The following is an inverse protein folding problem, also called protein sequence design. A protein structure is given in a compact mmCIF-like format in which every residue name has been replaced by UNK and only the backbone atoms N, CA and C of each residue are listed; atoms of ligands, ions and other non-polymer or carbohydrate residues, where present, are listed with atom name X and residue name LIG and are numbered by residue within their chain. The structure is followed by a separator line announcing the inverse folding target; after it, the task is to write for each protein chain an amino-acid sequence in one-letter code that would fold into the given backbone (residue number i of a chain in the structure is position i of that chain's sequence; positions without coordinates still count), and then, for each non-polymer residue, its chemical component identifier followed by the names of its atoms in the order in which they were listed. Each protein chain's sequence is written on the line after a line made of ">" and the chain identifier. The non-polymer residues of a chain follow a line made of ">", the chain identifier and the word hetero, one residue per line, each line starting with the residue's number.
data_IF_183887246367
#
_entry.id   IF_183887246367
#
_cell.length_a   1.000
_cell.length_b   1.000
_cell.length_c   1.000
_cell.angle_alpha   90.00
_cell.angle_beta   90.00
_cell.angle_gamma   90.00
#
_symmetry.space_group_name_H-M   'P 1'
#
loop_
_entity.id
_entity.type
_entity.pdbx_description
1 polymer ?
#
# COMPACT_ATOMS: atom_id res chain seq x y z
N UNK A 1 -1.58 -14.34 35.86
CA UNK A 1 -0.98 -12.98 35.96
C UNK A 1 0.35 -12.87 35.58
N UNK A 2 0.21 -12.56 34.26
CA UNK A 2 1.82 -12.06 33.52
C UNK A 2 2.05 -11.15 34.38
N UNK A 3 3.62 -11.14 34.31
CA UNK A 3 4.41 -10.58 35.00
C UNK A 3 5.21 -9.46 34.56
N UNK A 4 4.97 -9.47 32.88
CA UNK A 4 5.71 -8.95 32.18
C UNK A 4 4.49 -8.69 31.15
N UNK A 5 3.93 -7.50 31.05
CA UNK A 5 2.98 -7.03 30.42
C UNK A 5 3.34 -5.87 29.58
N UNK A 6 3.65 -5.79 28.36
CA UNK A 6 4.16 -5.06 27.06
C UNK A 6 2.64 -4.47 26.52
N UNK A 7 2.82 -3.18 26.77
CA UNK A 7 1.77 -2.30 25.61
C UNK A 7 2.02 -1.85 24.68
N UNK A 8 0.88 -2.21 23.59
CA UNK A 8 1.14 -1.60 22.52
C UNK A 8 -0.07 -0.45 22.11
N UNK A 9 0.31 0.16 21.18
CA UNK A 9 -0.44 1.68 20.94
C UNK A 9 -0.82 0.87 19.18
N UNK A 10 -1.54 0.87 18.47
CA UNK A 10 -1.50 0.17 17.50
C UNK A 10 -2.48 0.97 16.72
N UNK A 11 -1.42 1.50 15.38
CA UNK A 11 -1.31 2.91 14.64
C UNK A 11 -1.87 2.08 13.20
N UNK A 12 -3.00 2.75 12.27
CA UNK A 12 -2.88 2.07 10.61
C UNK A 12 -2.73 2.38 9.87
N UNK A 13 -2.50 2.18 8.34
CA UNK A 13 -2.72 3.04 7.59
C UNK A 13 -3.37 2.60 6.06
N UNK A 14 -4.26 3.23 6.14
CA UNK A 14 -4.92 3.53 5.01
C UNK A 14 -4.61 3.76 3.40
N UNK A 15 -4.63 3.57 2.66
CA UNK A 15 -4.62 4.32 1.13
C UNK A 15 -3.10 4.29 0.90
N UNK A 16 -2.16 3.23 1.34
CA UNK A 16 -0.74 3.63 1.15
C UNK A 16 0.02 3.40 -0.29
N UNK A 17 -0.60 2.75 -0.97
CA UNK A 17 -0.40 2.66 -2.86
C UNK A 17 -0.45 4.28 -3.27
N UNK A 18 -1.65 4.70 -2.88
CA UNK A 18 -2.36 6.36 -3.13
C UNK A 18 -1.58 7.04 -2.78
N UNK A 19 -0.95 7.18 -1.83
CA UNK A 19 0.22 8.10 -1.12
C UNK A 19 1.03 8.01 -2.17
N UNK A 20 1.77 6.50 -2.21
CA UNK A 20 3.27 6.47 -2.84
C UNK A 20 3.03 7.15 -4.47
N UNK A 21 2.20 6.64 -5.07
CA UNK A 21 1.82 6.95 -6.67
C UNK A 21 1.38 8.60 -6.14
N UNK A 22 0.78 9.36 -5.59
CA UNK A 22 0.51 10.61 -5.10
C UNK A 22 2.07 11.21 -5.00
N UNK A 23 3.03 10.78 -4.54
CA UNK A 23 4.04 11.46 -4.45
C UNK A 23 5.25 11.31 -5.22
N UNK A 24 4.69 10.07 -6.18
CA UNK A 24 5.65 9.58 -7.28
C UNK A 24 4.95 10.83 -8.85
N UNK A 25 3.78 10.26 -8.46
CA UNK A 25 3.58 11.63 -9.68
C UNK A 25 3.76 13.01 -9.90
N UNK A 26 3.78 13.64 -8.35
CA UNK A 26 4.39 15.15 -7.82
C UNK A 26 5.86 14.71 -8.00
N UNK A 27 6.64 13.92 -7.74
CA UNK A 27 8.36 13.90 -8.08
C UNK A 27 8.66 14.11 -9.91
N UNK A 28 7.91 13.04 -10.83
CA UNK A 28 8.57 12.76 -11.79
C UNK A 28 7.54 13.32 -12.94
N UNK A 29 6.31 13.52 -12.75
CA UNK A 29 5.16 14.68 -13.05
C UNK A 29 4.98 15.94 -12.87
N UNK A 30 4.50 16.75 -13.83
CA UNK A 30 4.05 18.04 -13.72
C UNK A 30 2.45 17.93 -13.25
N UNK A 31 2.16 18.28 -12.00
CA UNK A 31 1.26 18.21 -11.57
C UNK A 31 0.54 19.66 -11.00
N UNK A 32 -0.73 20.05 -11.59
CA UNK A 32 -1.21 21.28 -11.36
C UNK A 32 -2.39 21.06 -10.50
N UNK A 33 -2.38 21.85 -9.44
CA UNK A 33 -3.58 21.57 -8.54
C UNK A 33 -4.72 22.46 -8.92
N UNK A 34 -5.69 21.84 -8.70
CA UNK A 34 -6.99 22.87 -9.31
C UNK A 34 -7.42 23.57 -7.87
N UNK A 35 -7.99 24.52 -7.74
CA UNK A 35 -8.10 25.11 -6.64
C UNK A 35 -9.56 25.76 -6.61
N UNK A 36 -10.42 25.79 -5.50
CA UNK A 36 -11.88 26.34 -5.38
C UNK A 36 -11.41 27.46 -5.23
N UNK A 37 -11.89 28.36 -6.22
CA UNK A 37 -11.81 29.65 -5.86
C UNK A 37 -12.33 30.73 -4.90
N UNK A 38 -13.18 30.38 -4.15
CA UNK A 38 -13.47 31.28 -2.49
C UNK A 38 -13.54 30.34 -1.74
N UNK A 39 -12.79 29.15 -1.11
CA UNK A 39 -12.35 28.46 -0.45
C UNK A 39 -10.37 28.10 -0.68
N UNK A 40 -10.05 28.37 -1.65
CA UNK A 40 -8.77 28.47 -2.18
C UNK A 40 -7.97 26.79 -1.46
N UNK A 41 -9.50 26.10 -1.71
CA UNK A 41 -8.54 24.53 -1.42
C UNK A 41 -8.86 23.28 -2.37
N UNK A 42 -7.81 22.94 -2.50
CA UNK A 42 -7.82 21.33 -3.85
C UNK A 42 -8.68 20.81 -3.78
N UNK A 43 -9.23 21.13 -4.66
CA UNK A 43 -10.77 20.29 -6.09
C UNK A 43 -10.11 19.08 -6.51
N UNK A 44 -9.34 19.09 -7.39
CA UNK A 44 -8.84 18.53 -8.52
C UNK A 44 -7.50 18.76 -9.06
N UNK A 45 -6.95 17.69 -9.62
CA UNK A 45 -5.20 17.76 -10.19
C UNK A 45 -5.29 17.37 -11.55
N UNK A 46 -4.72 18.29 -12.58
CA UNK A 46 -4.07 17.77 -13.83
C UNK A 46 -2.70 17.31 -13.72
N UNK A 47 -2.47 16.10 -14.04
CA UNK A 47 -1.40 15.46 -14.39
C UNK A 47 -0.82 15.52 -15.75
N UNK A 48 0.37 15.96 -15.95
CA UNK A 48 1.17 15.73 -17.61
C UNK A 48 2.04 15.26 -17.45
N UNK A 49 2.67 14.49 -17.99
CA UNK A 49 3.51 13.13 -17.98
C UNK A 49 3.28 11.52 -17.34
N UNK A 50 4.14 10.86 -17.58
CA UNK A 50 4.32 9.83 -17.05
C UNK A 50 5.13 9.67 -15.39
N UNK A 51 4.84 8.62 -14.86
CA UNK A 51 5.22 8.65 -13.60
C UNK A 51 5.31 7.22 -12.93
N UNK A 52 6.01 5.97 -12.13
CA UNK A 52 6.23 5.29 -11.84
C UNK A 52 5.37 5.18 -11.14
N UNK A 53 4.64 3.59 -10.95
CA UNK A 53 3.33 3.51 -10.00
C UNK A 53 3.73 1.89 -9.04
N UNK A 54 3.54 2.43 -7.38
CA UNK A 54 3.65 1.13 -7.24
C UNK A 54 3.24 -0.17 -7.41
N UNK A 55 3.80 -1.12 -6.98
CA UNK A 55 3.15 -2.63 -7.86
C UNK A 55 3.60 -3.01 -9.01
N UNK A 56 4.97 -2.30 -9.59
CA UNK A 56 5.22 -2.83 -10.78
C UNK A 56 7.06 -3.21 -11.11
N UNK A 57 7.79 -3.05 -9.37
CA UNK A 57 8.59 -3.62 -9.13
C UNK A 57 9.59 -2.79 -9.75
N UNK A 58 9.38 -1.25 -9.59
CA UNK A 58 10.23 0.33 -9.97
C UNK A 58 10.29 0.58 -8.70
N UNK A 59 11.84 0.31 -8.08
CA UNK A 59 12.23 1.40 -7.06
C UNK A 59 12.28 2.78 -6.77
N UNK A 60 11.81 3.06 -8.25
CA UNK A 60 11.45 4.70 -7.89
C UNK A 60 10.16 5.35 -7.24
N UNK A 61 9.08 4.18 -7.28
CA UNK A 61 7.79 4.38 -6.14
C UNK A 61 8.23 3.19 -5.04
N UNK A 62 8.91 2.16 -5.33
CA UNK A 62 8.70 1.14 -4.15
C UNK A 62 9.13 1.80 -2.87
N UNK A 63 10.77 2.30 -3.09
CA UNK A 63 11.30 3.62 -2.12
C UNK A 63 10.36 4.79 -1.81
N UNK A 64 9.55 5.19 -2.26
CA UNK A 64 8.64 5.83 -1.84
C UNK A 64 7.90 5.55 -0.73
N UNK A 65 7.28 4.05 -0.87
CA UNK A 65 6.78 3.44 0.17
C UNK A 65 7.50 2.91 1.70
N UNK A 66 8.99 2.75 1.19
CA UNK A 66 9.61 2.41 2.45
C UNK A 66 9.86 3.49 3.47
N UNK A 67 10.55 4.59 2.08
CA UNK A 67 10.87 5.76 2.92
C UNK A 67 9.44 6.57 3.91
N UNK A 68 8.37 6.22 3.59
CA UNK A 68 7.30 6.68 4.17
C UNK A 68 6.66 6.18 5.06
N UNK A 69 6.74 4.35 5.20
CA UNK A 69 6.59 3.57 6.28
C UNK A 69 7.27 4.02 7.41
N UNK A 70 8.56 4.57 7.17
CA UNK A 70 9.94 4.98 8.01
C UNK A 70 9.49 6.30 8.97
N UNK A 71 9.00 7.13 7.95
CA UNK A 71 8.80 8.50 8.59
C UNK A 71 7.50 8.24 9.29
N UNK A 72 6.66 7.86 9.04
CA UNK A 72 5.20 7.56 9.95
C UNK A 72 6.05 6.83 11.12
N UNK A 73 6.24 5.85 10.92
CA UNK A 73 6.31 4.99 12.55
C UNK A 73 7.80 5.95 13.66
N UNK A 74 8.68 6.53 12.58
CA UNK A 74 9.91 7.44 13.17
C UNK A 74 9.19 8.43 14.09
N UNK A 75 7.92 8.77 13.41
CA UNK A 75 7.81 10.68 14.11
C UNK A 75 5.78 9.79 15.06
N UNK A 76 5.54 8.32 14.91
CA UNK A 76 4.58 8.12 15.87
C UNK A 76 5.49 7.78 17.47
N UNK A 77 6.53 7.24 17.20
CA UNK A 77 7.58 6.97 18.23
C UNK A 77 8.08 8.11 19.10
N UNK A 78 7.70 9.38 18.46
CA UNK A 78 8.45 10.42 19.58
C UNK A 78 7.32 11.48 20.16
N UNK A 79 6.02 10.70 19.88
CA UNK A 79 4.97 11.29 20.43
C UNK A 79 4.62 10.21 21.82
N UNK A 80 4.19 10.90 22.67
CA UNK A 80 3.66 10.50 23.87
C UNK A 80 2.12 9.99 23.40
N UNK A 81 2.26 8.62 24.33
CA UNK A 81 1.09 7.44 24.18
C UNK A 81 0.79 7.31 25.61
N UNK A 82 -0.95 6.97 25.36
CA UNK A 82 -1.36 6.59 26.49
C UNK A 82 -1.20 5.38 27.19
N UNK A 83 -0.68 5.39 28.57
CA UNK A 83 0.28 4.75 29.93
C UNK A 83 1.16 4.31 29.15
N UNK A 84 2.22 5.35 28.33
CA UNK A 84 3.52 5.09 27.95
C UNK A 84 4.00 3.47 27.02
N UNK A 85 2.71 3.65 25.96
CA UNK A 85 2.66 2.25 25.27
C UNK A 85 3.10 2.34 23.88
N UNK A 86 3.97 1.08 23.49
CA UNK A 86 4.81 1.35 22.43
C UNK A 86 3.81 1.54 21.06
N UNK A 87 4.29 2.69 20.16
CA UNK A 87 3.73 2.56 19.23
C UNK A 87 4.10 1.06 18.18
N UNK A 88 2.78 0.25 17.28
CA UNK A 88 3.47 -0.38 16.30
C UNK A 88 2.46 0.44 15.12
N UNK A 89 2.29 -0.57 14.21
CA UNK A 89 1.79 0.29 13.00
C UNK A 89 1.69 -1.06 11.79
N UNK A 90 0.17 -0.55 11.56
CA UNK A 90 -0.26 -1.92 10.16
C UNK A 90 -0.68 -1.31 9.07
N UNK A 91 -0.17 -1.82 7.85
CA UNK A 91 -0.86 -1.55 6.64
C UNK A 91 -1.68 -2.55 5.80
N UNK A 92 -3.35 -2.41 6.91
CA UNK A 92 -4.34 -3.68 7.10
C UNK A 92 -5.25 -3.16 7.04
N UNK A 93 -5.91 -2.98 5.56
CA UNK A 93 -7.14 -2.57 5.96
C UNK A 93 -8.11 -3.62 4.80
N UNK A 94 -9.42 -4.43 5.13
CA UNK A 94 -9.91 -5.17 4.15
C UNK A 94 -11.47 -4.53 4.27
N UNK A 95 -12.18 -3.62 4.31
CA UNK A 95 -13.20 -3.18 4.00
C UNK A 95 -13.49 -1.53 4.44
N UNK A 96 -12.54 -1.43 5.51
CA UNK A 96 -12.94 -0.11 5.74
C UNK A 96 -11.68 1.15 4.87
N UNK A 97 -11.14 0.60 3.99
CA UNK A 97 -10.67 1.27 2.31
C UNK A 97 -11.62 1.28 1.89
N UNK A 98 -12.93 1.29 1.89
CA UNK A 98 -14.26 1.42 1.04
C UNK A 98 -14.62 3.32 1.77
N UNK A 99 -14.91 3.10 2.90
CA UNK A 99 -15.26 4.07 3.78
C UNK A 99 -14.04 5.29 3.28
N UNK A 100 -12.94 5.12 3.76
CA UNK A 100 -12.02 5.86 3.70
C UNK A 100 -11.93 6.99 2.16
N UNK A 101 -11.87 5.76 0.83
CA UNK A 101 -12.16 6.23 0.43
C UNK A 101 -13.45 7.13 -0.30
N UNK A 102 -14.48 6.80 0.42
CA UNK A 102 -15.48 7.65 0.02
C UNK A 102 -15.29 8.71 0.60
N UNK A 103 -14.69 9.03 1.37
CA UNK A 103 -14.89 10.61 2.57
C UNK A 103 -13.30 11.24 1.81
N UNK A 104 -12.23 10.80 0.82
CA UNK A 104 -11.01 11.22 0.95
C UNK A 104 -11.66 11.71 -0.79
N UNK A 105 -11.11 12.95 -0.95
CA UNK A 105 -10.88 14.05 -2.30
C UNK A 105 -10.36 13.23 -3.42
N UNK A 106 -10.07 13.94 -4.64
CA UNK A 106 -9.19 13.51 -5.58
C UNK A 106 -8.04 13.77 -5.11
N UNK A 107 -7.03 12.50 -5.70
CA UNK A 107 -5.44 12.77 -5.28
C UNK A 107 -4.24 13.14 -6.84
N UNK A 108 -3.74 13.24 -6.54
CA UNK A 108 -2.42 13.52 -7.52
C UNK A 108 -1.85 12.29 -8.32
N UNK A 109 -2.50 11.34 -7.79
CA UNK A 109 -2.08 10.12 -8.55
C UNK A 109 -3.31 9.49 -9.73
N UNK A 110 -4.46 11.05 -9.62
CA UNK A 110 -5.10 9.98 -10.43
C UNK A 110 -6.63 9.90 -10.41
N UNK A 111 -6.43 9.80 -9.02
CA UNK A 111 -8.05 8.87 -7.86
C UNK A 111 -9.05 9.94 -7.78
N UNK A 112 -9.58 9.33 -7.96
CA UNK A 112 -11.31 9.95 -7.95
C UNK A 112 -11.71 10.10 -6.58
N UNK A 113 -12.20 10.81 -6.18
CA UNK A 113 -13.15 11.16 -4.76
C UNK A 113 -14.59 9.85 -4.95
N UNK A 114 -14.43 9.39 -4.05
CA UNK A 114 -15.83 8.19 -3.61
C UNK A 114 -15.26 6.85 -3.99
N UNK A 115 -14.44 6.86 -4.81
CA UNK A 115 -13.40 5.57 -5.28
C UNK A 115 -12.98 4.94 -4.23
N UNK A 116 -13.30 3.29 -3.63
CA UNK A 116 -12.30 2.97 -2.71
C UNK A 116 -10.71 2.90 -2.76
N UNK A 117 -10.43 2.99 -1.79
CA UNK A 117 -8.60 2.80 -1.62
C UNK A 117 -8.46 1.10 -2.08
N UNK A 118 -7.39 0.98 -2.63
CA UNK A 118 -6.83 -0.15 -2.88
C UNK A 118 -6.86 -0.96 -1.42
N UNK A 119 -7.14 -1.92 -0.92
CA UNK A 119 -6.96 -2.83 0.46
C UNK A 119 -5.33 -2.98 0.51
N UNK A 120 -5.16 -3.01 2.07
CA UNK A 120 -3.89 -3.26 2.62
C UNK A 120 -2.72 -2.55 2.25
N UNK A 121 -1.33 -3.49 1.76
CA UNK A 121 -0.30 -2.94 1.07
C UNK A 121 -0.75 -3.40 -0.77
N UNK A 122 -1.98 -3.45 -0.90
CA UNK A 122 -2.00 -3.57 -2.70
C UNK A 122 -1.87 -2.32 -3.52
N UNK A 123 -1.13 -2.88 -4.55
CA UNK A 123 -1.08 -1.42 -5.56
C UNK A 123 -2.12 -0.85 -5.76
N UNK A 124 -2.26 0.53 -6.37
CA UNK A 124 -3.71 1.20 -6.50
C UNK A 124 -4.37 0.04 -7.53
N UNK A 125 -5.81 0.28 -7.90
CA UNK A 125 -6.46 -0.32 -8.96
C UNK A 125 -5.74 0.23 -10.47
N UNK A 126 -5.63 -0.95 -11.26
CA UNK A 126 -5.14 -0.08 -12.82
C UNK A 126 -3.41 -0.06 -12.39
N UNK A 127 -2.89 -0.11 -11.95
CA UNK A 127 -1.42 0.59 -11.32
C UNK A 127 -0.73 -0.21 -11.62
N UNK A 128 -0.56 -1.72 -11.60
CA UNK A 128 -0.31 -2.82 -11.23
C UNK A 128 -0.12 -3.18 -13.09
N UNK A 129 1.01 -3.06 -14.10
CA UNK A 129 0.91 -3.18 -14.96
C UNK A 129 1.80 -3.97 -15.71
N UNK A 130 3.16 -4.67 -15.06
CA UNK A 130 4.08 -5.89 -15.01
C UNK A 130 3.73 -6.83 -14.10
N UNK A 131 3.01 -7.22 -13.98
CA UNK A 131 1.95 -8.64 -13.55
C UNK A 131 2.49 -8.82 -12.67
N UNK A 132 1.85 -10.06 -11.67
CA UNK A 132 1.77 -10.70 -10.11
C UNK A 132 3.04 -10.67 -9.60
N UNK A 133 4.11 -11.05 -10.70
CA UNK A 133 5.22 -11.28 -9.55
C UNK A 133 5.89 -9.64 -9.22
N UNK A 134 5.97 -8.96 -10.13
CA UNK A 134 6.20 -7.46 -10.30
C UNK A 134 5.21 -6.87 -8.44
N UNK A 135 3.82 -6.77 -8.89
CA UNK A 135 2.96 -6.54 -7.60
C UNK A 135 3.62 -7.34 -6.38
N UNK A 136 3.91 -8.38 -6.42
CA UNK A 136 4.44 -9.16 -5.33
C UNK A 136 5.86 -8.54 -5.04
N UNK A 137 6.95 -8.25 -5.51
CA UNK A 137 7.68 -7.90 -5.37
C UNK A 137 7.95 -6.72 -4.74
N UNK A 138 7.16 -5.61 -5.50
CA UNK A 138 6.82 -4.02 -4.82
C UNK A 138 6.04 -4.09 -3.17
N UNK A 139 5.24 -5.31 -2.97
CA UNK A 139 4.97 -5.98 -1.31
C UNK A 139 5.95 -5.80 -0.35
N UNK A 140 7.03 -7.15 -0.96
CA UNK A 140 8.00 -7.51 -0.26
C UNK A 140 8.96 -6.46 0.41
N UNK A 141 9.06 -5.71 -0.67
CA UNK A 141 10.36 -4.82 -0.10
C UNK A 141 9.54 -3.40 0.80
N UNK A 142 8.23 -3.26 1.47
CA UNK A 142 7.95 -3.08 2.85
C UNK A 142 8.69 -3.88 3.79
N UNK A 143 9.24 -3.24 4.75
CA UNK A 143 9.66 -3.43 6.09
C UNK A 143 8.63 -3.88 6.84
N UNK A 144 8.70 -5.29 7.13
CA UNK A 144 7.62 -6.10 8.27
C UNK A 144 7.87 -5.38 9.27
N UNK A 145 9.26 -5.78 9.63
CA UNK A 145 10.14 -5.39 10.91
C UNK A 145 9.50 -3.69 11.16
N UNK A 146 8.96 -3.18 10.89
CA UNK A 146 8.92 -1.53 10.85
C UNK A 146 6.83 -1.67 11.54
N UNK A 147 6.24 -2.63 10.62
CA UNK A 147 5.16 -2.47 10.72
C UNK A 147 4.59 -3.94 11.05
N UNK A 148 4.71 -3.71 13.10
CA UNK A 148 4.54 -5.09 13.64
C UNK A 148 3.54 -5.55 14.14
N UNK A 149 1.94 -5.09 13.66
CA UNK A 149 0.63 -5.12 13.50
C UNK A 149 0.51 -5.66 11.99
N UNK A 150 1.54 -6.25 10.81
CA UNK A 150 1.75 -6.85 9.82
C UNK A 150 1.13 -5.81 8.49
N UNK A 151 1.30 -6.53 7.68
CA UNK A 151 1.18 -5.85 6.49
C UNK A 151 0.31 -6.65 5.17
N UNK A 152 -0.95 -6.25 5.35
CA UNK A 152 -1.85 -7.26 4.19
C UNK A 152 -1.71 -7.50 2.80
N UNK A 153 -1.54 -8.31 1.63
CA UNK A 153 -1.32 -8.23 0.08
C UNK A 153 -2.37 -9.45 0.18
N UNK A 154 -3.59 -9.14 -1.06
CA UNK A 154 -4.48 -9.41 -1.31
C UNK A 154 -4.57 -9.66 -2.94
N UNK A 155 -4.20 -11.30 -3.53
CA UNK A 155 -4.17 -11.21 -5.08
C UNK A 155 -5.59 -12.07 -5.72
N UNK A 156 -6.43 -11.27 -6.82
CA UNK A 156 -7.41 -11.87 -7.15
C UNK A 156 -6.57 -12.25 -8.62
N UNK A 157 -6.49 -13.56 -8.41
CA UNK A 157 -6.38 -14.40 -9.86
C UNK A 157 -7.27 -15.06 -10.72
N UNK A 158 -7.18 -15.12 -11.60
CA UNK A 158 -8.09 -15.96 -12.88
C UNK A 158 -6.96 -17.22 -12.98
N UNK A 159 -7.77 -18.48 -12.54
CA UNK A 159 -6.93 -19.58 -12.83
C UNK A 159 -6.38 -19.82 -14.01
N UNK A 160 -6.95 -19.46 -15.02
CA UNK A 160 -6.63 -19.88 -16.37
C UNK A 160 -5.18 -18.99 -16.78
N UNK A 161 -5.17 -17.81 -16.00
CA UNK A 161 -3.59 -17.36 -15.92
C UNK A 161 -2.21 -18.09 -15.69
N UNK A 162 -2.69 -19.04 -14.39
CA UNK A 162 -1.81 -19.84 -14.15
C UNK A 162 -1.30 -21.12 -14.74
N UNK A 163 -2.62 -21.67 -15.89
CA UNK A 163 -1.99 -22.50 -16.35
C UNK A 163 -3.41 -23.55 -16.82
N UNK A 164 -3.09 -24.39 -17.71
CA UNK A 164 -4.26 -24.85 -18.32
C UNK A 164 -5.07 -26.31 -17.75
N UNK A 165 -4.06 -26.71 -16.49
CA UNK A 165 -4.72 -28.11 -15.97
C UNK A 165 -4.11 -27.51 -14.16
N UNK A 166 -4.55 -28.40 -13.24
CA UNK A 166 -4.53 -28.45 -11.91
C UNK A 166 -2.99 -28.63 -11.74
N UNK A 167 -2.20 -29.28 -11.86
CA UNK A 167 -0.88 -29.38 -11.58
C UNK A 167 0.05 -28.39 -11.96
N UNK A 168 -0.43 -28.01 -13.10
CA UNK A 168 0.62 -26.68 -13.62
C UNK A 168 -0.09 -25.33 -12.83
N UNK A 169 -1.11 -25.41 -12.30
CA UNK A 169 -1.86 -23.98 -11.66
C UNK A 169 -0.87 -24.34 -10.18
N UNK A 170 -1.46 -25.35 -9.79
CA UNK A 170 -0.93 -25.55 -8.33
C UNK A 170 0.94 -25.03 -8.06
N UNK A 171 1.56 -25.68 -8.96
CA UNK A 171 3.05 -25.25 -9.48
C UNK A 171 3.34 -24.13 -8.94
N UNK A 172 3.15 -23.38 -10.60
CA UNK A 172 3.04 -21.65 -10.79
C UNK A 172 2.38 -20.99 -9.18
N UNK A 173 1.52 -21.10 -8.77
CA UNK A 173 1.36 -20.61 -7.53
C UNK A 173 1.91 -20.68 -6.21
N UNK A 174 2.31 -21.99 -5.90
CA UNK A 174 3.18 -22.33 -4.91
C UNK A 174 4.97 -21.43 -5.56
N UNK A 175 5.17 -21.89 -6.65
CA UNK A 175 6.11 -20.70 -7.00
C UNK A 175 6.32 -19.31 -6.96
N UNK A 176 5.18 -18.81 -7.48
CA UNK A 176 5.18 -17.57 -6.91
C UNK A 176 5.02 -16.80 -5.20
N UNK A 177 4.26 -17.78 -4.33
CA UNK A 177 4.19 -17.95 -2.87
C UNK A 177 5.13 -18.04 -2.62
N UNK A 178 6.31 -18.86 -3.06
CA UNK A 178 7.57 -19.31 -2.58
C UNK A 178 8.51 -18.17 -2.38
N UNK A 179 8.79 -17.40 -3.72
CA UNK A 179 9.62 -16.40 -4.06
C UNK A 179 9.32 -15.15 -3.16
N UNK A 180 7.97 -14.92 -3.27
CA UNK A 180 7.17 -14.21 -2.70
C UNK A 180 7.64 -13.51 -0.61
N UNK A 181 7.59 -14.86 -0.29
CA UNK A 181 7.60 -15.05 1.12
C UNK A 181 9.15 -15.39 1.56
N UNK A 182 10.46 -15.72 0.54
CA UNK A 182 11.46 -16.12 0.42
C UNK A 182 12.08 -14.21 0.57
N UNK A 183 10.91 -13.58 -0.02
CA UNK A 183 11.89 -12.00 0.24
C UNK A 183 11.49 -11.48 1.62
N UNK A 184 10.97 -12.16 2.69
CA UNK A 184 11.04 -11.63 3.77
C UNK A 184 9.09 -11.02 4.05
N UNK A 185 8.60 -11.27 3.53
CA UNK A 185 6.87 -10.96 3.23
C UNK A 185 6.57 -12.09 4.25
N UNK A 186 5.35 -11.72 5.20
CA UNK A 186 4.51 -12.06 5.54
C UNK A 186 2.97 -12.75 5.61
N UNK A 187 2.24 -12.16 4.29
CA UNK A 187 0.61 -12.23 4.34
C UNK A 187 0.20 -12.67 3.25
N UNK A 188 0.23 -13.46 2.57
CA UNK A 188 -0.75 -13.17 0.96
C UNK A 188 -2.09 -14.18 1.43
N UNK A 189 -3.03 -13.42 0.63
CA UNK A 189 -4.25 -13.85 0.81
C UNK A 189 -4.58 -13.70 -0.94
N UNK A 190 -4.75 -15.26 -1.36
CA UNK A 190 -5.07 -15.46 -3.20
C UNK A 190 -6.90 -16.00 -2.80
N UNK A 191 -7.46 -14.73 -3.41
CA UNK A 191 -9.20 -15.43 -4.13
C UNK A 191 -9.28 -15.39 -5.58
#
# INVERSE_FOLDING_TARGET
>A
IDTDVRRTFATGIAGFSHVIDSLSAIKYAKVKVIRNAETGLAEDFEIEGEFPKYGNDDDRADDIGVWLLHEFLTDIKKRHTYRDSEPTTSILTITSNVVYGKFTGNLPDGRRAWTPFAPGANPSYGAETSGLLASLNSVAKIPYEWSLDGISNTQTMNPSALGHDEAERAEKLVSAMDGYFDQGAHHLNVN
#
